data_IF_922270076975
#
_entry.id   IF_922270076975
#
_cell.length_a   1.000
_cell.length_b   1.000
_cell.length_c   1.000
_cell.angle_alpha   90.00
_cell.angle_beta   90.00
_cell.angle_gamma   90.00
#
_symmetry.space_group_name_H-M   'P 1'
#
loop_
_entity.id
_entity.type
_entity.pdbx_description
1 polymer ?
#
# COMPACT_ATOMS: atom_id res chain seq x y z
N UNK A 1 38.38 19.29 -9.02
CA UNK A 1 38.51 18.30 -10.05
C UNK A 1 39.04 17.21 -8.57
N UNK A 2 38.01 16.20 -8.08
CA UNK A 2 38.08 15.50 -7.03
C UNK A 2 38.11 13.65 -8.05
N UNK A 3 39.14 13.08 -7.92
CA UNK A 3 39.30 11.89 -8.93
C UNK A 3 38.59 10.59 -8.51
N UNK A 4 37.79 10.70 -6.99
CA UNK A 4 37.22 9.16 -6.97
C UNK A 4 36.01 8.81 -6.49
N UNK A 5 35.44 9.78 -7.47
CA UNK A 5 33.53 9.26 -7.84
C UNK A 5 33.76 8.05 -8.41
N UNK A 6 33.11 6.95 -7.83
CA UNK A 6 33.13 5.68 -8.71
C UNK A 6 31.41 6.20 -9.24
N UNK A 7 31.59 5.93 -10.69
CA UNK A 7 30.24 5.76 -11.58
C UNK A 7 29.96 4.55 -11.24
N UNK A 8 29.11 4.13 -10.47
CA UNK A 8 28.52 2.69 -10.34
C UNK A 8 27.11 2.45 -10.95
N UNK A 9 26.55 2.04 -11.44
CA UNK A 9 24.94 1.86 -12.43
C UNK A 9 24.16 1.05 -11.06
N UNK A 10 23.32 1.98 -10.54
CA UNK A 10 21.92 0.83 -9.86
C UNK A 10 21.51 -0.03 -11.07
N UNK A 11 22.11 -0.88 -11.30
CA UNK A 11 20.34 -2.05 -12.09
C UNK A 11 19.29 -1.91 -11.00
N UNK A 12 18.26 -0.82 -11.32
CA UNK A 12 17.22 -1.31 -10.89
C UNK A 12 16.61 -2.61 -11.41
N UNK A 13 16.63 -4.00 -10.04
CA UNK A 13 15.80 -5.03 -10.25
C UNK A 13 14.52 -4.18 -10.46
N UNK A 14 13.87 -4.35 -11.82
CA UNK A 14 12.44 -3.93 -12.29
C UNK A 14 11.27 -4.85 -11.38
N UNK A 15 10.52 -4.40 -10.60
CA UNK A 15 9.10 -5.20 -10.44
C UNK A 15 9.10 -5.38 -11.72
N UNK A 16 7.94 -7.03 -11.66
CA UNK A 16 7.45 -6.36 -13.47
C UNK A 16 6.53 -5.88 -13.74
N UNK A 17 7.19 -4.61 -14.53
CA UNK A 17 6.66 -3.55 -14.92
C UNK A 17 4.99 -3.42 -15.20
N UNK A 18 4.23 -3.17 -14.68
CA UNK A 18 2.63 -3.47 -14.94
C UNK A 18 2.76 -3.06 -16.34
N UNK A 19 2.46 -3.99 -16.98
CA UNK A 19 1.98 -3.84 -18.46
C UNK A 19 0.62 -2.97 -18.69
N UNK A 20 0.63 -1.38 -18.32
CA UNK A 20 -0.53 -0.39 -18.40
C UNK A 20 -1.02 -0.50 -19.88
N UNK A 21 -0.32 -1.29 -20.93
CA UNK A 21 -0.98 -1.13 -22.28
C UNK A 21 -1.81 -2.68 -22.09
N UNK A 22 -1.48 -3.43 -21.38
CA UNK A 22 -2.19 -4.30 -21.24
C UNK A 22 -3.78 -3.87 -20.23
N UNK A 23 -3.11 -3.44 -18.89
CA UNK A 23 -4.09 -3.01 -18.41
C UNK A 23 -5.39 -1.80 -19.24
N UNK A 24 -4.80 -1.05 -20.04
CA UNK A 24 -5.79 -0.43 -20.72
C UNK A 24 -6.77 -0.96 -21.70
N UNK A 25 -6.08 -1.93 -22.09
CA UNK A 25 -6.53 -2.99 -23.02
C UNK A 25 -7.72 -3.87 -22.80
N UNK A 26 -7.59 -4.14 -21.46
CA UNK A 26 -8.29 -4.98 -20.36
C UNK A 26 -9.35 -4.62 -19.71
N UNK A 27 -9.43 -2.92 -19.72
CA UNK A 27 -10.11 -2.37 -19.17
C UNK A 27 -11.61 -1.96 -19.21
N UNK A 28 -12.38 -2.44 -17.93
CA UNK A 28 -13.93 -2.50 -18.42
C UNK A 28 -14.54 -0.90 -18.97
N UNK A 29 -13.84 -0.18 -18.45
CA UNK A 29 -14.48 0.92 -18.94
C UNK A 29 -13.91 1.91 -20.05
N UNK A 30 -14.85 2.10 -20.77
CA UNK A 30 -14.75 2.94 -22.30
C UNK A 30 -13.32 4.37 -22.42
N UNK A 31 -12.65 3.89 -22.91
CA UNK A 31 -11.45 4.92 -22.65
C UNK A 31 -10.81 5.37 -23.94
N UNK A 32 -10.86 6.60 -24.69
CA UNK A 32 -9.75 7.20 -25.78
C UNK A 32 -8.71 7.94 -24.87
N UNK A 33 -7.42 8.13 -25.52
CA UNK A 33 -6.43 8.64 -25.57
C UNK A 33 -6.43 9.75 -26.75
N UNK A 34 -6.59 11.07 -26.22
CA UNK A 34 -6.47 12.14 -27.00
C UNK A 34 -5.35 12.65 -27.11
N UNK A 35 -4.43 12.82 -28.01
CA UNK A 35 -3.48 14.23 -27.99
C UNK A 35 -3.90 15.40 -27.87
N UNK A 36 -3.17 16.94 -27.47
CA UNK A 36 -3.75 18.02 -27.39
C UNK A 36 -4.14 18.47 -28.18
N UNK A 37 -3.55 17.82 -29.32
CA UNK A 37 -4.20 17.93 -30.87
C UNK A 37 -5.22 17.49 -31.32
N UNK A 38 -6.21 16.68 -30.16
CA UNK A 38 -7.37 16.01 -30.36
C UNK A 38 -7.38 14.87 -31.47
N UNK A 39 -6.01 14.68 -31.74
CA UNK A 39 -5.80 13.17 -32.45
C UNK A 39 -5.70 12.30 -31.69
N UNK A 40 -7.33 11.25 -32.15
CA UNK A 40 -7.00 9.79 -31.05
C UNK A 40 -5.60 9.04 -31.36
N UNK A 41 -4.85 8.80 -30.17
CA UNK A 41 -3.37 8.07 -29.80
C UNK A 41 -4.07 6.63 -30.15
N UNK A 42 -5.27 6.46 -28.92
CA UNK A 42 -5.32 5.08 -28.59
C UNK A 42 -6.77 4.90 -28.30
N UNK A 43 -7.22 3.78 -28.00
CA UNK A 43 -8.78 3.03 -27.93
C UNK A 43 -8.79 1.90 -27.04
N UNK A 44 -9.36 1.47 -25.67
CA UNK A 44 -9.07 -0.07 -25.16
C UNK A 44 -10.18 -0.59 -26.07
N UNK A 45 -10.42 -1.68 -25.51
CA UNK A 45 -11.05 -2.61 -26.09
C UNK A 45 -13.04 -2.01 -25.95
N UNK A 46 -13.34 -1.39 -24.47
CA UNK A 46 -14.56 -1.06 -24.06
C UNK A 46 -14.98 -0.37 -25.31
N UNK A 47 -14.03 0.57 -25.27
CA UNK A 47 -14.13 1.79 -26.09
C UNK A 47 -14.90 1.58 -27.94
N UNK A 48 -14.33 0.63 -27.91
CA UNK A 48 -14.83 -0.32 -29.91
C UNK A 48 -15.49 -0.64 -29.56
N UNK A 49 -16.27 -1.20 -28.27
CA UNK A 49 -17.53 -2.45 -28.62
C UNK A 49 -18.52 -0.87 -27.98
N UNK A 50 -18.31 -0.28 -27.35
CA UNK A 50 -19.41 0.93 -27.06
C UNK A 50 -19.83 1.92 -27.76
N UNK A 51 -18.75 2.33 -29.44
CA UNK A 51 -18.62 3.00 -30.16
C UNK A 51 -19.40 2.50 -31.48
N UNK A 52 -18.98 0.60 -31.25
CA UNK A 52 -19.26 -0.12 -32.37
C UNK A 52 -18.36 0.74 -33.80
N UNK A 53 -17.02 0.66 -33.53
CA UNK A 53 -16.46 0.92 -34.47
C UNK A 53 -15.04 0.24 -34.14
N UNK A 54 -14.21 0.19 -35.34
CA UNK A 54 -12.49 -0.78 -35.44
C UNK A 54 -11.36 0.26 -35.01
N UNK A 55 -10.49 -0.04 -34.12
CA UNK A 55 -9.41 0.60 -33.68
C UNK A 55 -8.70 1.43 -35.08
N UNK A 56 -8.06 0.88 -36.37
CA UNK A 56 -7.78 1.34 -37.59
C UNK A 56 -8.68 2.75 -38.03
N UNK A 57 -10.23 2.67 -37.65
CA UNK A 57 -10.81 3.86 -38.17
C UNK A 57 -11.09 4.78 -36.86
N UNK A 58 -10.25 4.72 -35.73
CA UNK A 58 -10.24 5.62 -34.79
C UNK A 58 -8.76 6.42 -34.96
N UNK A 59 -7.68 5.61 -34.83
CA UNK A 59 -6.43 5.84 -34.20
C UNK A 59 -5.63 6.56 -34.75
N UNK A 60 -5.01 7.41 -34.86
CA UNK A 60 -4.81 8.67 -35.64
C UNK A 60 -5.80 9.22 -36.53
N UNK A 61 -6.76 9.71 -35.94
CA UNK A 61 -7.79 10.78 -36.44
C UNK A 61 -8.11 11.42 -35.46
N UNK A 62 -8.54 13.02 -36.59
CA UNK A 62 -9.35 13.68 -35.24
C UNK A 62 -10.80 13.43 -34.68
N UNK A 63 -10.74 13.25 -33.41
CA UNK A 63 -11.61 13.02 -32.63
C UNK A 63 -13.35 13.52 -33.39
N UNK A 64 -13.19 14.71 -34.33
CA UNK A 64 -14.67 15.46 -34.31
C UNK A 64 -14.43 15.10 -36.27
N UNK A 65 -13.45 14.77 -36.42
CA UNK A 65 -13.98 14.05 -38.40
C UNK A 65 -14.55 12.30 -38.14
N UNK A 66 -13.87 11.64 -37.17
CA UNK A 66 -14.77 10.07 -37.21
C UNK A 66 -15.80 10.13 -36.02
N UNK A 67 -16.27 11.07 -35.43
CA UNK A 67 -17.68 11.47 -34.89
C UNK A 67 -18.01 12.91 -34.96
N UNK A 68 -18.66 12.69 -36.61
CA UNK A 68 -19.14 14.55 -37.13
C UNK A 68 -20.66 14.50 -35.99
N UNK A 69 -20.44 15.80 -36.12
CA UNK A 69 -21.98 16.62 -35.94
C UNK A 69 -23.39 15.87 -36.62
N UNK A 70 -24.45 15.51 -36.10
CA UNK A 70 -25.41 15.03 -36.77
C UNK A 70 -26.13 16.45 -36.99
N UNK A 71 -25.35 17.31 -38.77
CA UNK A 71 -26.46 17.88 -38.85
C UNK A 71 -27.91 18.19 -39.07
N UNK A 72 -28.67 17.06 -39.17
CA UNK A 72 -29.75 16.78 -39.36
C UNK A 72 -30.89 16.82 -38.17
N UNK A 73 -29.81 17.10 -36.67
CA UNK A 73 -30.35 18.19 -35.30
C UNK A 73 -30.19 18.84 -34.81
N UNK A 74 -30.54 20.00 -35.18
CA UNK A 74 -30.53 21.17 -34.46
C UNK A 74 -29.87 21.44 -32.90
N UNK A 75 -30.59 19.97 -32.42
CA UNK A 75 -30.66 20.03 -30.97
C UNK A 75 -29.36 19.43 -30.48
N UNK A 76 -28.21 19.20 -31.36
CA UNK A 76 -27.38 18.05 -30.90
C UNK A 76 -26.28 19.09 -30.80
N UNK A 77 -25.69 20.11 -29.87
CA UNK A 77 -24.76 20.46 -29.20
C UNK A 77 -23.38 19.50 -28.87
N UNK A 78 -23.40 18.44 -29.32
CA UNK A 78 -22.65 17.52 -28.89
C UNK A 78 -21.14 17.97 -29.21
N UNK A 79 -21.09 18.30 -29.90
CA UNK A 79 -19.82 19.10 -30.51
C UNK A 79 -19.30 19.88 -29.98
N UNK A 80 -19.97 20.54 -29.66
CA UNK A 80 -19.23 21.82 -28.84
C UNK A 80 -19.24 21.76 -27.33
N UNK A 81 -19.76 21.16 -26.63
CA UNK A 81 -19.60 21.03 -24.91
C UNK A 81 -18.50 19.94 -24.96
N UNK A 82 -18.38 19.06 -25.64
CA UNK A 82 -16.84 18.24 -25.54
C UNK A 82 -15.57 19.03 -25.85
N UNK A 83 -15.70 19.54 -27.43
CA UNK A 83 -14.88 20.63 -27.72
C UNK A 83 -14.17 21.53 -26.45
N UNK A 84 -15.42 21.95 -25.57
CA UNK A 84 -15.15 23.04 -24.74
C UNK A 84 -14.76 22.57 -23.36
N UNK A 85 -15.05 21.30 -23.35
CA UNK A 85 -14.30 19.97 -22.19
C UNK A 85 -13.07 19.95 -22.05
N UNK A 86 -12.56 19.69 -23.50
CA UNK A 86 -10.99 19.27 -23.73
C UNK A 86 -10.08 20.61 -23.77
N UNK A 87 -10.66 21.43 -24.61
CA UNK A 87 -10.12 22.85 -23.76
C UNK A 87 -9.61 23.42 -22.69
N UNK A 88 -10.80 23.33 -21.62
CA UNK A 88 -10.58 23.75 -20.34
C UNK A 88 -9.46 22.74 -20.09
N UNK A 89 -9.71 21.12 -19.96
CA UNK A 89 -8.75 20.05 -19.66
C UNK A 89 -7.30 20.63 -19.90
N UNK A 90 -6.98 21.06 -21.24
CA UNK A 90 -5.84 21.48 -21.97
C UNK A 90 -5.51 22.68 -21.13
N UNK A 91 -6.02 23.96 -21.40
CA UNK A 91 -5.98 24.92 -20.75
C UNK A 91 -5.59 24.84 -19.57
N UNK A 92 -6.40 24.58 -18.56
CA UNK A 92 -6.26 24.81 -16.66
C UNK A 92 -5.71 23.35 -15.79
N UNK A 93 -5.19 22.33 -16.87
CA UNK A 93 -4.63 20.92 -16.13
C UNK A 93 -5.36 20.56 -14.95
N UNK A 94 -6.50 20.70 -15.23
CA UNK A 94 -7.93 19.95 -14.22
C UNK A 94 -8.83 19.07 -15.10
N UNK A 95 -9.17 18.20 -13.92
CA UNK A 95 -10.42 17.36 -14.61
C UNK A 95 -11.81 18.15 -14.72
N UNK A 96 -12.26 17.91 -16.02
CA UNK A 96 -13.77 18.24 -16.49
C UNK A 96 -14.79 17.29 -16.87
N UNK A 97 -15.89 17.46 -16.22
CA UNK A 97 -16.91 16.55 -16.59
C UNK A 97 -17.66 17.09 -17.26
N UNK A 98 -18.30 16.12 -18.42
CA UNK A 98 -19.22 16.24 -19.02
C UNK A 98 -20.19 15.40 -18.60
N UNK A 99 -21.38 16.12 -17.99
CA UNK A 99 -22.45 15.45 -17.00
C UNK A 99 -23.25 14.03 -18.13
N UNK A 100 -23.77 15.01 -18.75
CA UNK A 100 -25.35 14.02 -19.76
C UNK A 100 -24.63 15.14 -20.71
N UNK A 101 -24.78 14.44 -21.63
CA UNK A 101 -24.59 15.64 -22.87
C UNK A 101 -25.58 14.10 -24.29
N UNK A 102 -26.29 15.20 -25.12
CA UNK A 102 -27.07 14.37 -26.27
C UNK A 102 -25.81 14.41 -27.20
N UNK A 103 -25.34 13.21 -28.16
CA UNK A 103 -24.40 13.21 -28.98
C UNK A 103 -24.21 11.91 -29.73
N UNK A 104 -25.07 12.32 -30.60
CA UNK A 104 -25.68 11.02 -31.65
C UNK A 104 -24.53 10.65 -32.58
N UNK A 105 -24.30 8.98 -32.63
CA UNK A 105 -22.92 8.48 -32.88
C UNK A 105 -23.74 7.94 -34.49
N UNK A 106 -22.76 8.24 -35.69
CA UNK A 106 -23.29 7.36 -36.95
C UNK A 106 -22.79 5.82 -37.05
N UNK A 107 -24.03 5.42 -37.71
CA UNK A 107 -24.67 3.67 -37.45
C UNK A 107 -22.98 3.59 -38.41
N UNK A 108 -22.41 2.38 -37.96
CA UNK A 108 -21.54 2.15 -38.68
C UNK A 108 -22.12 1.08 -40.33
N UNK A 109 -21.20 1.92 -40.89
CA UNK A 109 -21.77 0.86 -42.68
C UNK A 109 -22.89 1.83 -43.53
N UNK A 110 -23.40 2.57 -42.36
CA UNK A 110 -24.53 3.73 -43.16
C UNK A 110 -24.51 4.78 -42.91
N UNK A 111 -23.81 5.25 -44.25
CA UNK A 111 -23.39 6.95 -44.28
C UNK A 111 -24.77 7.76 -44.10
N UNK A 112 -24.15 8.75 -42.89
CA UNK A 112 -25.33 10.17 -42.94
C UNK A 112 -26.93 9.04 -41.94
N UNK A 113 -26.77 8.23 -41.60
CA UNK A 113 -27.68 7.47 -40.66
C UNK A 113 -27.04 7.72 -38.83
N UNK A 114 -27.38 8.43 -38.34
CA UNK A 114 -27.22 8.51 -36.64
C UNK A 114 -28.20 7.74 -35.98
N UNK A 115 -27.76 7.58 -34.83
CA UNK A 115 -28.30 6.97 -33.94
C UNK A 115 -28.38 7.87 -32.24
N UNK A 116 -29.08 8.21 -31.55
CA UNK A 116 -29.44 8.91 -30.86
C UNK A 116 -28.47 8.83 -29.68
N UNK A 117 -28.06 8.58 -28.77
CA UNK A 117 -27.03 8.45 -27.78
C UNK A 117 -26.86 9.51 -26.58
N UNK A 118 -26.49 9.16 -25.50
CA UNK A 118 -26.82 10.07 -24.28
C UNK A 118 -25.48 9.86 -23.72
N UNK A 119 -24.49 10.79 -23.26
CA UNK A 119 -23.27 10.32 -22.80
C UNK A 119 -22.79 10.84 -21.54
N UNK A 120 -22.15 9.93 -20.63
CA UNK A 120 -21.15 11.02 -19.78
C UNK A 120 -19.66 10.89 -19.58
N UNK A 121 -19.23 12.35 -19.98
CA UNK A 121 -17.62 12.10 -19.94
C UNK A 121 -16.88 12.09 -19.13
N UNK A 122 -15.60 12.18 -18.93
CA UNK A 122 -14.38 12.40 -17.86
C UNK A 122 -13.75 12.28 -18.55
N UNK A 123 -12.68 13.74 -18.61
CA UNK A 123 -11.48 14.34 -19.35
C UNK A 123 -10.58 14.84 -18.16
N UNK A 124 -9.60 13.67 -18.16
CA UNK A 124 -8.57 13.78 -17.15
C UNK A 124 -7.12 14.39 -17.81
N UNK A 125 -6.57 15.12 -17.58
CA UNK A 125 -5.68 15.36 -18.36
C UNK A 125 -3.89 14.25 -17.90
N UNK A 126 -3.28 14.02 -18.52
CA UNK A 126 -1.79 13.11 -18.10
C UNK A 126 -1.00 14.22 -18.37
N UNK A 127 -0.25 14.31 -17.32
CA UNK A 127 0.97 15.38 -17.53
C UNK A 127 2.08 15.16 -17.52
N UNK A 128 2.51 15.54 -18.54
CA UNK A 128 4.42 15.14 -18.64
C UNK A 128 5.40 15.77 -17.31
N UNK A 129 6.62 15.52 -17.62
CA UNK A 129 7.45 15.89 -16.00
C UNK A 129 7.37 16.91 -16.38
N UNK A 130 7.62 18.03 -17.59
CA UNK A 130 7.74 20.03 -17.32
C UNK A 130 6.39 20.12 -16.93
N UNK A 131 4.92 19.47 -16.80
CA UNK A 131 3.77 20.09 -16.04
C UNK A 131 3.10 19.97 -17.33
N UNK A 132 3.37 20.28 -18.80
CA UNK A 132 2.20 20.18 -19.52
C UNK A 132 1.54 19.31 -20.03
N UNK A 133 0.28 19.12 -20.78
CA UNK A 133 -0.64 18.35 -20.74
C UNK A 133 0.13 17.13 -21.93
N UNK A 134 0.39 16.05 -21.89
CA UNK A 134 1.02 15.11 -23.28
C UNK A 134 -0.20 14.44 -23.45
N UNK A 135 -1.39 14.25 -23.08
CA UNK A 135 -2.52 13.35 -23.48
C UNK A 135 -3.72 14.11 -22.75
N UNK A 136 -4.57 13.51 -23.00
CA UNK A 136 -5.76 13.51 -22.12
C UNK A 136 -6.62 12.30 -22.52
N UNK A 137 -6.93 11.78 -21.48
CA UNK A 137 -7.90 10.22 -20.92
C UNK A 137 -9.46 10.67 -20.68
N UNK A 138 -9.69 10.14 -22.25
CA UNK A 138 -11.55 10.36 -22.32
C UNK A 138 -11.74 9.08 -21.97
N UNK A 139 -12.86 9.62 -20.82
CA UNK A 139 -14.11 7.73 -20.27
C UNK A 139 -15.03 8.18 -20.21
N UNK A 140 -15.69 7.29 -21.11
CA UNK A 140 -16.72 7.54 -21.99
C UNK A 140 -17.95 6.23 -21.09
N UNK A 141 -19.50 6.86 -21.18
CA UNK A 141 -20.29 5.77 -20.14
C UNK A 141 -21.60 6.47 -21.12
N UNK A 142 -22.04 5.33 -21.41
CA UNK A 142 -23.73 5.08 -22.55
C UNK A 142 -24.91 5.61 -21.60
N UNK A 143 -25.17 6.32 -20.98
CA UNK A 143 -26.37 6.45 -20.60
C UNK A 143 -27.71 6.40 -21.16
N UNK A 144 -27.61 5.92 -22.46
CA UNK A 144 -29.19 5.84 -23.00
C UNK A 144 -30.14 4.77 -22.57
N UNK A 145 -29.54 4.21 -22.41
CA UNK A 145 -30.92 3.14 -22.02
C UNK A 145 -31.76 3.94 -20.58
N UNK A 146 -30.64 4.58 -19.62
CA UNK A 146 -31.15 5.13 -18.29
C UNK A 146 -32.39 6.29 -18.80
N UNK A 147 -31.44 7.05 -20.01
CA UNK A 147 -32.52 8.64 -20.02
C UNK A 147 -33.67 7.86 -20.92
N UNK A 148 -34.11 7.25 -21.67
CA UNK A 148 -35.06 6.25 -22.40
C UNK A 148 -36.13 5.90 -20.94
N UNK A 149 -36.07 4.96 -20.09
CA UNK A 149 -36.18 4.70 -18.73
C UNK A 149 -36.61 6.21 -18.34
N UNK A 150 -35.89 6.83 -17.85
CA UNK A 150 -36.13 8.23 -17.52
C UNK A 150 -37.60 9.13 -18.00
N UNK A 151 -37.40 9.69 -19.32
CA UNK A 151 -38.71 9.94 -20.41
C UNK A 151 -39.47 9.03 -19.49
N UNK A 152 -39.70 7.53 -20.06
CA UNK A 152 -40.62 7.12 -20.08
C UNK A 152 -41.44 7.00 -18.67
N UNK A 153 -40.76 7.58 -17.86
CA UNK A 153 -41.77 7.95 -16.16
C UNK A 153 -41.81 9.28 -15.88
N UNK A 154 -41.23 10.10 -16.94
CA UNK A 154 -41.31 11.43 -16.38
C UNK A 154 -42.12 12.35 -17.64
N UNK A 155 -41.90 11.63 -18.45
CA UNK A 155 -42.47 12.37 -20.09
C UNK A 155 -41.25 12.86 -20.76
N UNK A 156 -40.35 14.08 -20.50
CA UNK A 156 -39.42 14.72 -20.63
C UNK A 156 -38.10 14.98 -19.98
N UNK A 157 -36.86 15.12 -21.04
CA UNK A 157 -35.58 14.82 -20.00
C UNK A 157 -35.92 16.87 -19.98
N UNK A 158 -35.51 17.33 -18.41
CA UNK A 158 -35.04 19.01 -18.20
C UNK A 158 -34.08 19.63 -19.39
N UNK A 159 -34.60 20.39 -19.10
CA UNK A 159 -33.29 21.33 -20.45
C UNK A 159 -32.14 21.46 -20.14
N UNK A 160 -30.86 20.69 -20.62
CA UNK A 160 -29.61 20.81 -20.40
C UNK A 160 -29.14 22.61 -20.25
N UNK A 161 -29.45 23.33 -19.14
CA UNK A 161 -28.81 24.66 -18.86
C UNK A 161 -27.14 24.14 -18.64
N UNK A 162 -26.65 24.76 -20.22
CA UNK A 162 -25.24 24.60 -19.43
C UNK A 162 -25.40 25.25 -18.18
N UNK A 163 -24.81 24.75 -17.62
CA UNK A 163 -24.23 24.70 -15.89
C UNK A 163 -22.74 25.63 -16.65
N UNK A 164 -22.58 26.66 -16.87
CA UNK A 164 -21.48 27.57 -17.23
C UNK A 164 -20.65 27.22 -15.79
N UNK A 165 -19.60 26.85 -16.12
CA UNK A 165 -18.81 26.56 -14.76
C UNK A 165 -18.04 27.88 -14.55
N UNK A 166 -18.70 29.07 -14.55
CA UNK A 166 -18.03 29.99 -13.97
C UNK A 166 -18.15 29.87 -12.59
N UNK A 167 -16.89 29.99 -11.76
CA UNK A 167 -16.37 29.60 -10.50
C UNK A 167 -17.80 29.87 -9.40
N UNK A 168 -18.06 28.15 -9.30
CA UNK A 168 -18.43 28.37 -8.16
C UNK A 168 -17.30 29.01 -7.21
N UNK A 169 -16.99 29.83 -6.74
CA UNK A 169 -16.20 30.74 -6.00
C UNK A 169 -16.75 29.60 -4.68
N UNK A 170 -16.02 29.15 -3.70
CA UNK A 170 -16.35 28.37 -2.20
C UNK A 170 -16.50 29.78 -1.51
N UNK A 171 -17.94 29.65 -0.76
CA UNK A 171 -18.31 31.12 0.36
C UNK A 171 -17.20 31.06 0.95
N UNK A 172 -16.33 31.27 1.29
CA UNK A 172 -15.15 31.90 1.51
C UNK A 172 -16.34 32.68 3.06
N UNK A 173 -15.89 31.89 4.50
CA UNK A 173 -16.39 32.41 5.35
C UNK A 173 -15.46 33.56 5.89
N UNK A 174 -16.61 34.62 5.72
CA UNK A 174 -16.16 35.79 6.68
C UNK A 174 -17.67 37.14 6.74
N UNK A 175 -18.22 37.14 7.55
CA UNK A 175 -19.35 37.63 8.13
C UNK A 175 -18.79 39.12 7.60
N UNK A 176 -20.14 39.95 6.98
CA UNK A 176 -20.27 41.21 7.11
C UNK A 176 -21.45 41.64 6.31
N UNK A 177 -22.86 42.04 7.02
CA UNK A 177 -23.93 42.72 6.83
C UNK A 177 -23.89 43.57 5.25
N UNK A 178 -24.25 43.87 4.79
CA UNK A 178 -24.66 45.45 4.20
C UNK A 178 -26.29 45.30 3.15
N UNK A 179 -26.86 46.58 3.77
CA UNK A 179 -28.27 46.53 3.27
C UNK A 179 -29.26 46.43 1.55
N UNK A 180 -30.48 46.29 1.75
CA UNK A 180 -31.49 46.34 1.03
C UNK A 180 -31.26 47.48 -0.02
N UNK A 181 -31.52 47.22 -1.35
CA UNK A 181 -32.96 47.97 -1.55
C UNK A 181 -34.08 47.87 -2.16
N UNK A 182 -35.34 47.85 -2.60
CA UNK A 182 -36.33 47.05 -3.04
C UNK A 182 -36.75 48.16 -4.50
N UNK A 183 -37.49 46.92 -5.13
CA UNK A 183 -38.10 47.88 -6.40
C UNK A 183 -38.15 46.93 -7.67
N UNK A 184 -39.21 46.31 -8.28
CA UNK A 184 -39.87 45.73 -8.92
C UNK A 184 -40.47 44.56 -8.95
N UNK A 185 -41.67 44.06 -8.68
CA UNK A 185 -42.56 43.01 -9.01
C UNK A 185 -43.45 42.97 -10.46
N UNK A 186 -44.16 42.91 -11.30
CA UNK A 186 -44.27 41.43 -10.94
C UNK A 186 -43.90 40.22 -12.07
N UNK A 187 -44.09 38.93 -11.56
CA UNK A 187 -44.85 38.15 -12.83
C UNK A 187 -44.90 36.66 -11.36
N UNK A 188 -46.11 35.49 -11.29
CA UNK A 188 -45.94 34.87 -10.42
C UNK A 188 -45.39 33.70 -11.00
N UNK A 189 -44.38 33.26 -9.89
CA UNK A 189 -43.64 31.78 -10.42
C UNK A 189 -44.64 30.44 -10.72
N UNK A 190 -44.19 29.91 -11.45
CA UNK A 190 -44.88 28.73 -12.18
C UNK A 190 -44.97 27.57 -10.54
N UNK A 191 -45.58 27.10 -9.80
CA UNK A 191 -45.70 26.58 -8.64
C UNK A 191 -45.08 25.24 -9.23
N UNK A 192 -44.25 24.70 -9.79
CA UNK A 192 -43.83 23.40 -10.10
C UNK A 192 -42.28 23.24 -9.29
N UNK A 193 -42.52 22.35 -7.88
CA UNK A 193 -40.95 21.91 -7.91
C UNK A 193 -40.73 20.84 -8.72
N UNK A 194 -39.75 21.89 -9.36
CA UNK A 194 -38.74 21.40 -11.02
C UNK A 194 -38.16 20.21 -9.59
N UNK A 195 -38.44 19.05 -9.99
CA UNK A 195 -36.97 17.92 -9.68
C UNK A 195 -36.29 18.36 -9.95
N UNK A 196 -34.86 17.98 -9.99
CA UNK A 196 -33.34 18.90 -9.84
C UNK A 196 -33.52 17.92 -11.11
N UNK A 197 -32.61 18.61 -12.05
CA UNK A 197 -32.40 18.13 -13.20
C UNK A 197 -31.44 16.94 -12.81
N UNK A 198 -31.75 15.78 -14.24
CA UNK A 198 -30.83 14.54 -13.67
C UNK A 198 -29.51 14.58 -13.92
N UNK A 199 -28.93 15.48 -14.67
CA UNK A 199 -28.11 16.21 -14.83
C UNK A 199 -27.35 16.34 -13.69
N UNK A 200 -27.89 17.20 -12.53
CA UNK A 200 -27.69 17.65 -11.54
C UNK A 200 -27.59 16.52 -10.32
N UNK A 201 -28.47 15.58 -10.61
CA UNK A 201 -28.66 14.28 -9.46
C UNK A 201 -26.86 13.43 -10.07
N UNK A 202 -26.63 13.38 -11.02
CA UNK A 202 -25.70 12.38 -11.67
C UNK A 202 -24.26 13.19 -10.97
N UNK A 203 -24.37 14.29 -11.34
CA UNK A 203 -23.25 15.28 -11.03
C UNK A 203 -23.18 15.08 -9.42
N UNK A 204 -23.86 14.95 -8.69
CA UNK A 204 -24.02 15.08 -7.20
C UNK A 204 -23.97 13.76 -6.63
N UNK A 205 -24.13 13.13 -7.80
CA UNK A 205 -24.04 11.23 -6.74
C UNK A 205 -22.46 11.09 -7.43
N UNK A 206 -21.87 11.65 -8.44
CA UNK A 206 -20.73 11.28 -8.80
C UNK A 206 -19.67 12.17 -8.01
N UNK A 207 -19.65 13.61 -7.78
CA UNK A 207 -18.84 14.15 -6.58
C UNK A 207 -19.24 13.73 -5.49
N UNK A 208 -20.23 12.92 -4.72
CA UNK A 208 -20.39 12.41 -3.82
C UNK A 208 -19.76 11.13 -3.64
N UNK A 209 -19.25 10.48 -4.51
CA UNK A 209 -18.44 8.94 -4.19
C UNK A 209 -16.91 9.43 -4.48
N UNK A 210 -16.66 10.26 -5.27
CA UNK A 210 -14.84 11.06 -5.53
C UNK A 210 -14.56 11.43 -4.04
N UNK A 211 -15.63 11.97 -3.42
CA UNK A 211 -15.77 12.51 -2.11
C UNK A 211 -15.23 11.25 -1.00
N UNK A 212 -16.43 10.59 -0.56
CA UNK A 212 -16.49 9.12 -0.48
C UNK A 212 -15.18 8.34 -0.25
N UNK A 213 -14.77 8.29 -1.35
CA UNK A 213 -13.22 7.45 -1.68
C UNK A 213 -12.35 8.78 -1.24
N UNK A 214 -11.80 9.40 -1.19
CA UNK A 214 -11.05 10.47 -0.70
C UNK A 214 -11.00 10.49 0.80
N UNK A 215 -11.95 11.12 1.04
CA UNK A 215 -12.45 10.66 2.95
C UNK A 215 -11.82 9.18 2.89
N UNK A 216 -12.56 8.37 3.10
CA UNK A 216 -11.75 6.30 3.01
C UNK A 216 -10.40 6.80 2.89
N UNK A 217 -9.57 7.10 1.75
CA UNK A 217 -8.82 6.57 1.48
C UNK A 217 -7.35 7.76 2.87
N UNK A 218 -8.02 8.76 3.29
CA UNK A 218 -7.46 9.79 3.92
C UNK A 218 -7.76 8.94 5.60
N UNK A 219 -8.95 8.11 6.09
CA UNK A 219 -8.74 7.47 7.04
C UNK A 219 -8.29 5.82 6.79
N UNK A 220 -7.70 5.34 5.79
CA UNK A 220 -7.26 4.51 6.44
C UNK A 220 -5.67 4.87 6.03
N UNK A 221 -5.01 5.96 5.52
CA UNK A 221 -3.95 6.60 5.55
C UNK A 221 -3.53 6.95 6.89
N UNK A 222 -4.20 7.59 7.88
CA UNK A 222 -4.18 7.99 8.69
C UNK A 222 -4.46 6.76 10.05
N UNK A 223 -5.31 5.92 10.22
CA UNK A 223 -4.88 4.30 10.77
C UNK A 223 -4.02 3.25 10.64
N UNK A 224 -3.26 3.77 9.35
CA UNK A 224 -1.99 2.96 8.92
C UNK A 224 -0.84 3.49 9.45
N UNK A 225 -1.08 4.94 9.60
CA UNK A 225 0.05 6.15 10.31
C UNK A 225 0.05 6.07 12.07
N UNK A 226 -1.07 5.71 12.51
CA UNK A 226 -1.45 5.69 13.93
C UNK A 226 -0.61 4.08 14.44
N UNK A 227 -0.83 3.40 13.55
CA UNK A 227 -0.40 2.18 13.60
C UNK A 227 1.18 1.87 13.53
N UNK A 228 1.77 2.17 12.63
CA UNK A 228 3.22 2.04 12.26
C UNK A 228 4.11 3.34 13.44
N UNK A 229 3.22 4.12 14.09
CA UNK A 229 3.84 5.07 15.09
C UNK A 229 3.84 4.52 16.25
N UNK A 230 2.62 3.64 16.55
CA UNK A 230 2.89 3.05 18.14
C UNK A 230 3.23 1.50 17.36
N UNK A 231 3.74 1.12 16.78
CA UNK A 231 4.38 -0.13 16.76
C UNK A 231 6.39 0.41 16.89
N UNK A 232 6.62 1.41 15.97
CA UNK A 232 7.82 2.24 16.50
C UNK A 232 8.08 2.08 17.62
N UNK A 233 7.00 2.59 18.24
CA UNK A 233 7.08 2.84 19.65
C UNK A 233 7.32 1.92 20.47
N UNK A 234 6.83 0.85 20.35
CA UNK A 234 6.69 -0.62 20.68
C UNK A 234 7.94 -1.46 20.42
N UNK A 235 8.25 -1.09 19.67
CA UNK A 235 9.97 -2.04 19.18
C UNK A 235 11.22 -1.27 19.55
N UNK A 236 10.83 0.22 20.12
CA UNK A 236 12.01 0.74 20.67
C UNK A 236 12.89 0.26 21.88
N UNK A 237 13.95 -0.01 21.85
CA UNK A 237 14.50 -0.90 22.74
C UNK A 237 15.75 0.16 23.46
N UNK A 238 15.83 0.75 24.59
CA UNK A 238 16.21 1.74 25.29
C UNK A 238 18.27 0.92 25.56
N UNK A 239 18.61 -0.25 24.72
CA UNK A 239 19.93 -0.56 24.72
C UNK A 239 20.44 -0.55 23.06
N UNK A 240 19.65 0.13 22.70
CA UNK A 240 20.55 0.78 21.63
C UNK A 240 20.25 2.20 21.18
N UNK A 241 21.55 2.70 19.97
CA UNK A 241 22.54 1.99 19.62
C UNK A 241 23.79 1.42 19.92
N UNK A 242 23.82 0.32 19.54
CA UNK A 242 25.02 -0.57 20.19
C UNK A 242 26.55 -0.46 18.73
N UNK A 243 27.64 -0.62 18.69
CA UNK A 243 28.16 -0.48 17.67
C UNK A 243 28.45 -2.07 17.07
N UNK A 244 28.48 -3.21 18.07
CA UNK A 244 28.35 -4.35 17.81
C UNK A 244 26.86 -5.49 17.56
N UNK A 245 25.93 -4.40 17.01
CA UNK A 245 24.27 -5.19 17.19
C UNK A 245 23.92 -4.23 16.05
N UNK A 246 23.27 -4.85 15.02
CA UNK A 246 22.31 -4.42 13.93
C UNK A 246 21.41 -4.60 14.23
N UNK A 247 19.80 -4.18 13.69
CA UNK A 247 19.18 -4.36 13.73
C UNK A 247 18.24 -4.09 12.80
N UNK A 248 16.97 -5.18 12.04
CA UNK A 248 16.37 -4.88 10.68
C UNK A 248 14.97 -5.21 11.43
N UNK A 249 14.32 -4.97 10.74
CA UNK A 249 12.80 -5.00 11.01
C UNK A 249 11.96 -4.58 9.91
N UNK A 250 11.71 -5.52 9.11
CA UNK A 250 10.46 -5.71 8.01
C UNK A 250 9.19 -5.69 8.05
N UNK A 251 8.08 -5.11 7.93
CA UNK A 251 7.10 -5.50 8.09
C UNK A 251 6.67 -5.99 6.94
N UNK A 252 5.64 -7.26 6.93
CA UNK A 252 4.84 -7.87 5.37
C UNK A 252 4.18 -6.74 4.59
N UNK A 253 4.32 -7.13 2.97
CA UNK A 253 3.24 -6.35 2.56
C UNK A 253 2.15 -6.20 2.08
N UNK A 254 1.24 -5.05 2.82
CA UNK A 254 -0.11 -5.30 3.22
C UNK A 254 -1.15 -4.12 3.64
N UNK A 255 -2.10 -4.22 3.82
CA UNK A 255 -3.24 -3.41 3.93
C UNK A 255 -2.83 -2.53 5.38
N UNK A 256 -2.85 -2.68 6.20
CA UNK A 256 -2.07 -2.08 7.59
C UNK A 256 -0.46 -2.03 7.84
N UNK A 257 0.34 -3.03 7.05
CA UNK A 257 1.73 -3.25 7.59
C UNK A 257 2.36 -2.95 9.27
N UNK A 258 1.47 -3.80 9.95
CA UNK A 258 1.59 -4.06 11.80
C UNK A 258 1.58 -5.36 11.68
N UNK A 259 2.72 -5.75 12.67
CA UNK A 259 3.40 -7.10 12.59
C UNK A 259 3.34 -7.78 14.04
N UNK A 260 3.56 -9.31 14.30
CA UNK A 260 3.26 -9.71 14.97
C UNK A 260 5.14 -10.15 16.17
N UNK A 261 5.56 -9.84 15.18
CA UNK A 261 7.37 -10.27 15.10
C UNK A 261 8.10 -9.19 16.04
N UNK A 262 8.55 -9.25 16.80
CA UNK A 262 9.53 -8.19 17.76
C UNK A 262 11.14 -9.01 18.42
N UNK A 263 11.80 -8.23 18.58
CA UNK A 263 12.89 -7.92 19.16
C UNK A 263 13.03 -7.05 20.27
N UNK A 264 14.10 -7.52 21.12
CA UNK A 264 14.64 -6.73 22.47
C UNK A 264 16.16 -6.88 22.50
N UNK A 265 16.55 -5.68 23.29
CA UNK A 265 18.15 -5.76 23.13
C UNK A 265 18.07 -4.64 24.48
N UNK A 266 18.83 -6.00 25.64
CA UNK A 266 18.41 -5.23 26.59
C UNK A 266 19.95 -5.39 27.52
N UNK A 267 20.12 -4.44 28.33
CA UNK A 267 21.53 -4.79 29.55
C UNK A 267 20.72 -5.37 30.71
N UNK A 268 21.54 -6.25 31.04
CA UNK A 268 21.22 -7.34 32.39
C UNK A 268 22.40 -6.95 33.56
N UNK A 269 22.44 -7.11 34.40
CA UNK A 269 23.19 -6.93 35.44
C UNK A 269 24.90 -7.65 35.31
N UNK A 270 25.61 -6.82 35.68
CA UNK A 270 26.87 -7.30 35.88
C UNK A 270 27.57 -7.45 34.32
N UNK A 271 27.39 -5.94 33.27
CA UNK A 271 28.22 -6.28 31.66
C UNK A 271 27.61 -7.56 31.11
N UNK A 272 26.81 -8.18 31.23
CA UNK A 272 26.02 -8.45 30.12
C UNK A 272 25.12 -8.05 29.99
N UNK A 273 24.31 -8.49 28.79
CA UNK A 273 22.99 -8.08 27.91
C UNK A 273 22.81 -9.36 27.05
N UNK A 274 21.31 -8.81 26.79
CA UNK A 274 20.28 -10.00 26.17
C UNK A 274 19.82 -9.45 24.87
N UNK A 275 19.87 -10.47 23.85
CA UNK A 275 19.00 -10.40 22.88
C UNK A 275 17.71 -11.61 23.14
N UNK A 276 16.53 -11.21 21.96
CA UNK A 276 15.25 -11.26 22.14
C UNK A 276 14.72 -11.30 20.67
N UNK A 277 14.68 -12.52 20.39
CA UNK A 277 13.42 -12.62 19.16
C UNK A 277 12.12 -13.34 19.58
N UNK A 278 10.93 -13.07 18.94
CA UNK A 278 9.65 -13.40 18.94
C UNK A 278 8.85 -12.97 18.11
N UNK A 279 7.90 -14.17 17.64
CA UNK A 279 7.31 -14.07 16.65
C UNK A 279 5.29 -14.29 17.68
N UNK A 280 4.43 -13.98 17.38
CA UNK A 280 2.92 -13.67 17.39
C UNK A 280 1.98 -14.40 16.35
N UNK A 281 1.36 -15.55 16.21
CA UNK A 281 0.31 -15.83 15.52
C UNK A 281 -0.54 -15.05 14.82
N UNK A 282 -0.73 -14.10 14.14
CA UNK A 282 -1.30 -13.79 12.93
C UNK A 282 -0.70 -12.53 12.68
N UNK A 283 -1.52 -11.53 12.25
CA UNK A 283 -1.03 -10.23 11.13
C UNK A 283 -1.92 -9.11 11.83
N UNK A 284 -1.98 -7.81 11.61
CA UNK A 284 -2.69 -6.57 12.39
C UNK A 284 -2.73 -6.36 13.50
N UNK A 285 -3.33 -5.04 14.08
CA UNK A 285 -3.54 -4.23 15.52
C UNK A 285 -3.34 -5.68 16.39
N UNK A 286 -4.36 -6.69 16.42
CA UNK A 286 -4.43 -7.14 18.01
C UNK A 286 -3.21 -7.99 17.83
N UNK A 287 -2.46 -8.43 16.95
CA UNK A 287 -1.02 -9.25 16.75
C UNK A 287 -0.35 -8.19 17.59
N UNK A 288 -0.39 -7.32 17.06
CA UNK A 288 0.57 -6.22 17.56
C UNK A 288 0.23 -5.89 18.91
N UNK A 289 -0.53 -5.31 19.31
CA UNK A 289 -1.01 -5.26 20.91
C UNK A 289 -0.60 -6.38 21.51
N UNK A 290 -0.40 -8.07 21.29
CA UNK A 290 -0.38 -8.97 21.84
C UNK A 290 1.35 -8.91 21.98
N UNK A 291 2.06 -9.08 20.65
CA UNK A 291 3.19 -8.93 20.32
C UNK A 291 4.20 -7.26 21.77
N UNK A 292 3.49 -6.50 21.65
CA UNK A 292 3.76 -5.45 22.32
C UNK A 292 3.76 -5.76 24.32
N UNK A 293 2.41 -6.77 24.48
CA UNK A 293 2.48 -7.14 25.93
C UNK A 293 3.84 -7.96 25.99
N UNK A 294 3.73 -9.16 25.10
CA UNK A 294 4.86 -10.30 25.26
C UNK A 294 5.84 -9.64 25.47
N UNK A 295 6.61 -8.29 24.04
CA UNK A 295 7.94 -7.67 24.37
C UNK A 295 7.88 -7.17 26.08
N UNK A 296 7.08 -6.53 26.09
CA UNK A 296 7.17 -5.83 27.58
C UNK A 296 7.42 -6.69 28.80
N UNK A 297 6.57 -7.93 28.65
CA UNK A 297 6.55 -9.29 29.84
C UNK A 297 8.39 -9.46 29.50
N UNK A 298 8.65 -10.09 28.67
CA UNK A 298 9.59 -10.60 28.74
C UNK A 298 10.72 -9.71 29.10
N UNK A 299 10.97 -8.74 28.61
CA UNK A 299 11.75 -7.33 29.07
C UNK A 299 12.45 -7.44 30.33
N UNK A 300 10.77 -7.22 31.15
CA UNK A 300 10.70 -7.34 32.21
C UNK A 300 11.28 -8.45 33.22
N UNK A 301 10.55 -9.86 32.53
CA UNK A 301 11.04 -11.29 33.64
C UNK A 301 12.41 -11.09 32.98
N UNK A 302 13.46 -10.62 31.79
CA UNK A 302 14.52 -10.77 31.43
C UNK A 302 15.33 -9.88 32.44
N UNK A 303 15.04 -8.79 33.01
CA UNK A 303 15.59 -8.44 34.55
C UNK A 303 15.09 -8.53 35.81
N UNK A 304 14.40 -9.06 36.32
CA UNK A 304 14.28 -9.79 37.36
C UNK A 304 14.07 -11.55 37.53
N UNK A 305 14.95 -12.27 36.43
CA UNK A 305 15.48 -13.95 37.02
C UNK A 305 16.87 -13.85 36.24
N UNK A 306 16.97 -15.09 36.95
CA UNK A 306 18.31 -15.22 36.71
C UNK A 306 18.39 -16.87 35.29
N UNK A 307 18.54 -15.83 34.27
CA UNK A 307 18.61 -16.80 32.83
C UNK A 307 17.67 -17.10 31.85
N UNK A 308 18.04 -17.13 30.89
CA UNK A 308 17.17 -17.27 29.50
C UNK A 308 15.68 -18.32 29.64
N UNK A 309 15.72 -19.24 30.18
CA UNK A 309 14.91 -20.74 30.50
C UNK A 309 13.91 -20.41 31.35
N UNK A 310 14.36 -19.31 32.42
CA UNK A 310 13.45 -18.74 33.60
C UNK A 310 12.54 -17.74 33.28
N UNK A 311 13.19 -16.67 32.51
CA UNK A 311 12.63 -15.60 31.93
C UNK A 311 11.46 -16.16 30.75
N UNK A 312 11.63 -17.23 29.61
CA UNK A 312 10.64 -17.93 29.16
C UNK A 312 9.69 -18.48 29.37
N UNK A 313 9.81 -19.16 30.89
CA UNK A 313 8.94 -19.50 31.80
C UNK A 313 8.28 -19.19 32.40
N UNK A 314 8.30 -17.67 32.77
CA UNK A 314 7.33 -16.77 33.10
C UNK A 314 6.52 -15.87 32.37
N UNK A 315 7.08 -15.66 31.27
CA UNK A 315 6.35 -15.23 29.37
C UNK A 315 5.47 -16.39 29.08
N UNK A 316 5.99 -17.65 28.98
CA UNK A 316 4.79 -18.49 29.24
C UNK A 316 3.88 -18.87 30.09
N UNK A 317 3.89 -18.58 31.25
CA UNK A 317 2.95 -18.24 32.14
C UNK A 317 1.96 -16.87 32.18
N UNK A 318 2.68 -16.00 31.68
CA UNK A 318 1.74 -14.34 31.23
C UNK A 318 0.96 -14.89 29.64
N UNK A 319 2.08 -15.32 28.95
CA UNK A 319 1.49 -15.83 27.63
C UNK A 319 -0.10 -16.66 27.48
N UNK A 320 -0.30 -17.68 28.43
CA UNK A 320 -1.60 -18.21 29.09
C UNK A 320 -2.41 -17.41 29.07
N UNK A 321 -2.49 -16.12 29.93
CA UNK A 321 -3.66 -15.47 30.27
C UNK A 321 -4.01 -14.28 29.47
N UNK A 322 -3.18 -14.20 28.33
CA UNK A 322 -3.16 -13.06 26.95
C UNK A 322 -3.79 -13.96 25.98
N UNK A 323 -5.41 -13.10 26.10
CA UNK A 323 -5.84 -13.88 24.43
C UNK A 323 -5.35 -13.64 22.88
N UNK A 324 -5.22 -14.57 22.55
CA UNK A 324 -3.77 -14.50 21.27
C UNK A 324 -2.48 -14.36 21.31
N UNK A 325 -2.07 -15.02 22.60
CA UNK A 325 -0.41 -15.38 22.53
C UNK A 325 -0.49 -16.69 22.76
N UNK A 326 -1.54 -17.54 22.95
CA UNK A 326 -0.92 -18.79 21.90
C UNK A 326 -0.26 -19.75 21.49
N UNK A 327 0.56 -20.10 21.50
CA UNK A 327 1.16 -20.73 20.73
C UNK A 327 2.64 -19.42 19.71
N UNK A 328 2.58 -18.28 20.48
CA UNK A 328 3.83 -17.16 20.03
C UNK A 328 5.11 -18.20 20.45
N UNK A 329 6.25 -17.55 19.55
CA UNK A 329 7.34 -18.35 19.54
C UNK A 329 8.29 -16.95 20.03
N UNK A 330 8.96 -17.40 21.01
CA UNK A 330 10.37 -16.73 21.23
C UNK A 330 11.81 -17.20 21.52
N UNK A 331 12.66 -17.15 20.95
CA UNK A 331 14.19 -16.96 21.58
C UNK A 331 14.94 -16.27 22.64
N UNK A 332 15.51 -16.47 23.40
CA UNK A 332 16.23 -15.52 23.87
C UNK A 332 17.58 -16.09 24.69
N UNK A 333 18.24 -14.90 24.32
CA UNK A 333 20.01 -15.29 24.03
C UNK A 333 20.82 -14.53 25.21
N UNK A 334 21.56 -14.63 26.42
CA UNK A 334 22.29 -13.46 27.14
C UNK A 334 23.55 -13.77 26.66
N UNK A 335 24.11 -12.90 26.71
CA UNK A 335 25.84 -12.67 26.34
C UNK A 335 26.68 -12.22 27.57
N UNK A 336 27.43 -12.79 28.18
CA UNK A 336 28.44 -12.34 29.31
C UNK A 336 29.82 -12.23 28.49
N UNK A 337 30.07 -11.05 28.37
CA UNK A 337 31.53 -10.76 28.01
C UNK A 337 32.85 -11.33 28.70
N UNK A 338 32.23 -11.57 29.67
CA UNK A 338 33.78 -11.58 31.08
C UNK A 338 33.87 -12.74 30.90
N UNK A 339 32.90 -13.45 30.63
CA UNK A 339 32.99 -15.83 30.60
C UNK A 339 33.25 -16.06 29.39
N UNK A 340 32.88 -14.97 28.65
CA UNK A 340 32.48 -15.17 26.77
C UNK A 340 31.91 -16.15 26.57
N UNK A 341 30.44 -16.40 27.44
CA UNK A 341 29.43 -17.34 27.05
C UNK A 341 27.84 -16.67 26.38
N UNK A 342 27.80 -17.62 25.80
CA UNK A 342 26.31 -17.42 25.27
C UNK A 342 25.58 -18.21 26.10
N UNK A 343 24.36 -18.08 26.76
CA UNK A 343 23.16 -18.71 27.57
C UNK A 343 21.99 -18.51 26.56
N UNK A 344 21.25 -19.23 26.14
CA UNK A 344 20.08 -19.27 25.66
C UNK A 344 19.23 -20.41 25.79
N UNK A 345 17.68 -20.28 25.91
CA UNK A 345 16.38 -20.97 25.40
C UNK A 345 15.62 -20.70 24.31
N UNK A 346 14.94 -21.41 23.63
CA UNK A 346 13.66 -21.26 22.66
C UNK A 346 12.48 -22.07 22.96
N UNK A 347 11.65 -20.89 23.01
CA UNK A 347 9.88 -21.50 22.76
C UNK A 347 9.56 -21.48 21.64
N UNK A 348 10.02 -22.89 20.64
CA UNK A 348 9.32 -23.12 19.48
C UNK A 348 9.58 -22.25 18.50
N UNK A 349 10.90 -21.21 18.95
CA UNK A 349 11.36 -20.70 17.72
C UNK A 349 12.36 -20.96 16.97
N UNK A 350 12.96 -20.83 15.50
CA UNK A 350 14.24 -20.97 14.76
C UNK A 350 15.30 -20.66 15.40
N UNK A 351 16.21 -21.70 15.50
CA UNK A 351 17.35 -21.99 16.00
C UNK A 351 18.33 -20.86 15.75
N UNK A 352 18.81 -19.72 16.34
CA UNK A 352 19.76 -18.86 16.10
C UNK A 352 21.28 -19.20 15.35
N UNK A 353 21.73 -18.74 14.91
CA UNK A 353 23.00 -19.03 14.36
C UNK A 353 23.66 -18.41 15.01
N UNK A 354 25.36 -18.87 15.59
CA UNK A 354 26.67 -18.79 15.55
C UNK A 354 27.53 -18.87 14.48
N UNK A 355 27.86 -17.87 13.89
CA UNK A 355 29.08 -18.29 13.12
C UNK A 355 30.47 -18.20 13.75
N UNK A 356 31.39 -18.59 13.37
CA UNK A 356 32.85 -18.51 13.85
C UNK A 356 33.80 -17.49 12.95
N UNK A 357 34.77 -17.35 13.54
CA UNK A 357 36.03 -16.60 12.39
C UNK A 357 36.37 -17.42 11.67
N UNK A 358 36.60 -18.40 11.26
CA UNK A 358 36.49 -19.25 10.56
C UNK A 358 35.65 -19.47 9.24
N UNK A 359 34.38 -19.26 9.64
CA UNK A 359 33.18 -19.02 8.33
C UNK A 359 32.41 -20.23 9.07
N UNK A 360 32.32 -21.33 9.62
CA UNK A 360 31.96 -22.73 10.41
C UNK A 360 30.84 -21.88 10.95
N UNK A 361 29.33 -22.72 10.75
CA UNK A 361 28.15 -21.82 11.54
C UNK A 361 27.74 -23.08 12.51
N UNK A 362 27.20 -22.99 13.57
CA UNK A 362 26.52 -23.28 14.40
C UNK A 362 24.92 -22.87 15.09
N UNK A 363 24.16 -24.41 14.79
CA UNK A 363 23.14 -23.54 15.04
C UNK A 363 22.80 -24.13 16.82
N UNK A 364 21.94 -23.11 17.46
CA UNK A 364 21.60 -22.85 18.99
C UNK A 364 20.72 -23.80 19.47
N UNK A 365 20.58 -24.97 18.92
CA UNK A 365 19.15 -25.82 18.90
C UNK A 365 19.01 -26.74 20.18
N UNK A 366 20.74 -26.72 20.69
CA UNK A 366 20.15 -27.87 22.13
C UNK A 366 19.19 -27.11 23.49
N UNK A 367 18.44 -26.30 23.18
CA UNK A 367 17.49 -25.78 24.05
C UNK A 367 16.76 -25.32 23.60
N UNK A 368 15.71 -25.83 22.66
CA UNK A 368 14.64 -26.08 22.07
C UNK A 368 13.21 -26.71 22.57
N UNK A 369 12.28 -25.71 23.41
CA UNK A 369 10.91 -26.40 23.92
C UNK A 369 9.63 -25.93 22.86
N UNK A 370 8.72 -26.77 23.57
CA UNK A 370 7.54 -26.25 22.44
C UNK A 370 7.31 -24.48 22.62
N UNK A 371 6.46 -24.17 21.81
CA UNK A 371 5.79 -22.58 22.34
C UNK A 371 5.48 -22.28 23.25
N UNK A 372 5.04 -21.07 22.92
CA UNK A 372 4.92 -20.03 24.33
C UNK A 372 2.81 -20.65 24.76
N UNK A 373 2.76 -20.67 26.13
CA UNK A 373 1.39 -21.49 26.10
C UNK A 373 0.83 -23.20 25.96
N UNK A 374 1.79 -23.83 25.07
CA UNK A 374 1.58 -25.08 24.95
C UNK A 374 1.88 -26.18 25.44
N UNK A 375 2.92 -25.89 26.83
CA UNK A 375 3.27 -27.05 27.83
C UNK A 375 2.16 -27.32 28.40
N UNK A 376 2.14 -28.74 28.42
CA UNK A 376 1.52 -30.01 29.50
C UNK A 376 1.57 -29.13 30.75
N UNK A 377 3.09 -29.33 31.30
CA UNK A 377 3.23 -29.13 32.45
C UNK A 377 4.18 -27.87 32.48
N UNK A 378 3.51 -26.66 33.62
CA UNK A 378 4.03 -25.53 33.67
C UNK A 378 4.95 -25.37 34.39
N UNK A 379 5.03 -26.56 34.94
CA UNK A 379 6.20 -26.56 36.82
C UNK A 379 7.41 -27.46 35.98
N UNK A 380 7.38 -27.94 34.85
CA UNK A 380 8.86 -28.46 34.54
C UNK A 380 9.45 -27.06 34.03
N UNK A 381 11.01 -27.28 34.30
CA UNK A 381 12.04 -25.86 33.86
C UNK A 381 11.85 -25.63 32.45
N UNK A 382 11.75 -24.94 31.50
CA UNK A 382 12.23 -24.53 30.41
C UNK A 382 13.69 -25.07 30.04
N UNK A 383 14.16 -25.61 28.36
CA UNK A 383 15.39 -26.56 28.69
C UNK A 383 16.14 -25.05 28.12
N UNK A 384 17.07 -24.86 28.96
CA UNK A 384 18.84 -24.09 28.96
C UNK A 384 19.70 -24.44 28.18
N UNK A 385 20.95 -24.33 27.32
CA UNK A 385 21.94 -24.07 26.97
C UNK A 385 23.08 -23.29 27.05
N UNK A 386 24.17 -23.39 26.91
CA UNK A 386 25.65 -22.25 27.38
C UNK A 386 26.51 -22.84 26.51
N UNK A 387 26.89 -22.08 25.40
CA UNK A 387 28.07 -22.06 24.69
C UNK A 387 28.83 -20.98 24.34
N UNK A 388 30.64 -21.64 24.83
CA UNK A 388 31.84 -20.76 24.49
C UNK A 388 31.56 -20.28 23.09
N UNK A 389 31.75 -18.89 23.15
CA UNK A 389 32.29 -17.63 21.98
C UNK A 389 33.64 -17.16 21.85
N UNK A 390 34.29 -16.84 20.66
CA UNK A 390 35.86 -16.12 20.52
C UNK A 390 35.06 -14.97 20.00
N UNK A 391 35.86 -13.77 20.51
CA UNK A 391 35.94 -12.84 19.87
C UNK A 391 35.75 -12.64 18.19
N UNK A 392 35.22 -11.89 18.06
CA UNK A 392 34.68 -12.00 16.32
C UNK A 392 33.55 -13.12 15.85
N UNK A 393 32.72 -13.90 17.15
CA UNK A 393 31.94 -14.88 16.21
C UNK A 393 30.84 -13.81 15.76
N UNK A 394 30.24 -14.15 15.49
CA UNK A 394 28.59 -13.44 14.81
C UNK A 394 27.75 -14.12 15.29
N UNK A 395 26.57 -13.58 16.06
CA UNK A 395 25.42 -14.35 16.48
C UNK A 395 23.96 -13.87 15.88
N UNK A 396 23.27 -14.81 14.94
CA UNK A 396 21.96 -14.17 14.52
C UNK A 396 20.97 -14.62 14.67
N UNK A 397 20.49 -13.47 15.25
CA UNK A 397 18.44 -13.93 15.67
C UNK A 397 17.55 -13.62 14.71
N UNK A 398 16.69 -14.44 14.44
CA UNK A 398 15.82 -14.11 13.02
C UNK A 398 14.43 -15.07 13.33
N UNK A 399 13.42 -14.14 12.94
CA UNK A 399 12.31 -14.64 12.91
C UNK A 399 11.89 -15.40 11.12
N UNK A 400 10.48 -16.99 11.40
CA UNK A 400 11.05 -17.46 10.32
C UNK A 400 10.00 -16.73 8.90
N UNK A 401 9.46 -15.28 8.99
CA UNK A 401 9.47 -14.59 8.03
C UNK A 401 11.34 -14.10 6.84
N UNK A 402 12.36 -14.41 7.66
CA UNK A 402 13.34 -14.78 6.74
C UNK A 402 13.58 -16.04 5.67
N UNK A 403 13.21 -16.97 6.58
CA UNK A 403 13.23 -18.45 5.88
C UNK A 403 12.38 -18.92 5.47
N UNK A 404 11.43 -18.92 5.77
CA UNK A 404 10.05 -19.55 5.28
C UNK A 404 9.46 -18.73 3.89
N UNK A 405 9.00 -20.19 3.12
CA UNK A 405 8.21 -19.76 1.52
C UNK A 405 7.43 -20.62 1.41
N UNK A 406 6.10 -20.63 0.93
CA UNK A 406 4.95 -21.20 0.92
C UNK A 406 5.27 -22.53 -0.07
N UNK A 407 6.25 -22.34 -0.75
CA UNK A 407 6.60 -23.55 -1.60
C UNK A 407 8.22 -24.66 -1.67
N UNK A 408 8.56 -23.96 0.09
CA UNK A 408 10.06 -24.55 -0.13
C UNK A 408 9.87 -25.13 1.42
N UNK A 409 10.34 -26.01 2.03
CA UNK A 409 10.86 -27.00 3.17
C UNK A 409 10.75 -25.81 3.99
N UNK A 410 11.07 -25.51 5.31
CA UNK A 410 11.99 -24.94 5.95
C UNK A 410 13.39 -24.90 6.30
N UNK A 411 13.72 -25.94 6.27
CA UNK A 411 15.09 -26.61 6.58
C UNK A 411 15.89 -25.92 5.03
N UNK A 412 15.40 -25.98 3.93
CA UNK A 412 16.12 -25.19 3.10
C UNK A 412 15.99 -23.70 3.44
N UNK A 413 15.11 -22.88 3.34
CA UNK A 413 14.96 -21.71 4.17
C UNK A 413 16.54 -21.75 5.15
N UNK A 414 16.48 -22.73 6.19
CA UNK A 414 17.71 -21.93 7.05
C UNK A 414 19.40 -22.82 6.75
N UNK A 415 18.92 -23.45 5.76
CA UNK A 415 20.33 -24.23 4.96
C UNK A 415 20.71 -22.92 4.14
N UNK A 416 19.61 -22.17 3.78
CA UNK A 416 20.21 -20.77 2.77
C UNK A 416 20.98 -19.98 3.50
N UNK A 417 20.15 -19.39 4.79
CA UNK A 417 20.33 -18.39 5.58
C UNK A 417 22.05 -18.74 6.23
N UNK A 418 21.84 -19.90 7.14
CA UNK A 418 23.53 -20.46 7.24
C UNK A 418 24.21 -20.37 6.26
N UNK A 419 24.47 -20.32 5.12
CA UNK A 419 25.25 -20.48 3.63
C UNK A 419 25.44 -19.00 3.97
N UNK A 420 24.66 -18.20 3.62
CA UNK A 420 24.39 -16.76 3.85
C UNK A 420 25.41 -16.33 4.77
N UNK A 421 25.10 -16.38 6.22
CA UNK A 421 25.82 -15.91 7.32
C UNK A 421 27.44 -16.46 6.92
N UNK A 422 27.80 -17.87 6.67
CA UNK A 422 28.43 -17.95 6.74
C UNK A 422 29.87 -17.09 5.60
N UNK A 423 29.05 -17.67 4.33
CA UNK A 423 30.25 -16.23 2.86
C UNK A 423 30.26 -14.64 3.54
N UNK A 424 29.04 -14.65 4.55
CA UNK A 424 29.47 -12.64 4.65
C UNK A 424 29.29 -12.41 5.85
N UNK A 425 29.79 -12.90 7.49
CA UNK A 425 29.87 -12.80 8.37
C UNK A 425 30.90 -11.97 8.69
N UNK A 426 32.12 -11.72 7.75
CA UNK A 426 33.47 -11.18 7.73
C UNK A 426 32.97 -9.19 7.97
N UNK A 427 32.01 -9.55 7.37
CA UNK A 427 31.45 -7.78 7.19
C UNK A 427 31.09 -7.48 8.84
N UNK A 428 30.81 -6.17 8.72
CA UNK A 428 30.23 -5.56 10.01
C UNK A 428 29.00 -6.01 10.03
N UNK A 429 28.46 -5.23 11.49
CA UNK A 429 27.03 -6.17 11.87
C UNK A 429 26.11 -5.65 11.28
N UNK A 430 25.97 -4.58 10.67
CA UNK A 430 25.27 -3.71 9.78
C UNK A 430 25.18 -3.93 8.28
N UNK A 431 26.19 -4.07 7.58
CA UNK A 431 26.61 -4.63 6.60
C UNK A 431 25.89 -6.09 6.38
N UNK A 432 26.55 -6.82 7.03
CA UNK A 432 25.82 -8.04 7.35
C UNK A 432 24.29 -8.16 7.32
N UNK A 433 23.51 -7.70 8.17
CA UNK A 433 22.43 -7.68 8.35
C UNK A 433 21.75 -7.04 6.62
N UNK A 434 22.13 -5.97 6.35
CA UNK A 434 21.64 -5.23 4.90
C UNK A 434 22.17 -6.74 3.63
N UNK A 435 23.24 -7.36 3.94
CA UNK A 435 23.68 -8.37 2.84
C UNK A 435 22.47 -9.84 3.40
N UNK A 436 22.13 -10.16 4.09
CA UNK A 436 21.31 -11.07 4.38
C UNK A 436 20.06 -10.51 3.74
N UNK A 437 19.78 -9.24 4.13
CA UNK A 437 18.14 -9.39 4.01
C UNK A 437 18.38 -9.31 2.09
N UNK A 438 19.13 -8.76 1.61
CA UNK A 438 19.19 -8.77 -0.01
C UNK A 438 20.13 -9.80 -0.54
N UNK A 439 20.48 -10.97 0.28
CA UNK A 439 21.04 -12.34 -0.68
C UNK A 439 19.36 -13.40 -0.25
N UNK A 440 18.48 -13.12 0.32
CA UNK A 440 17.57 -13.64 0.69
C UNK A 440 16.22 -13.38 0.26
N UNK A 441 16.39 -12.30 -0.81
CA UNK A 441 15.61 -11.69 -1.41
C UNK A 441 13.85 -10.77 -0.77
N UNK A 442 14.64 -10.34 0.36
CA UNK A 442 13.72 -9.69 1.33
C UNK A 442 13.47 -8.44 1.13
N UNK A 443 14.85 -7.59 0.49
CA UNK A 443 14.97 -6.29 0.69
C UNK A 443 14.15 -5.32 0.03
N UNK A 444 12.80 -6.03 -0.68
CA UNK A 444 11.89 -5.02 -1.32
C UNK A 444 10.42 -5.45 -0.51
N UNK A 445 10.47 -6.31 0.50
CA UNK A 445 9.40 -6.83 1.29
C UNK A 445 9.55 -8.58 1.19
N UNK A 446 8.72 -9.00 2.41
CA UNK A 446 8.65 -10.56 2.68
C UNK A 446 7.45 -10.41 2.80
N UNK A 447 6.36 -11.55 2.39
CA UNK A 447 5.16 -12.84 2.56
C UNK A 447 4.89 -12.57 3.83
N UNK A 448 5.76 -12.58 4.58
CA UNK A 448 6.18 -12.55 6.02
C UNK A 448 6.51 -11.26 6.35
N UNK A 449 6.24 -10.86 7.99
CA UNK A 449 7.03 -10.28 8.96
C UNK A 449 8.99 -10.66 9.08
N UNK A 450 9.88 -9.54 9.44
CA UNK A 450 10.76 -10.09 9.96
C UNK A 450 11.31 -9.14 10.54
N UNK A 451 12.14 -9.66 12.03
CA UNK A 451 12.97 -9.30 12.69
C UNK A 451 13.93 -9.86 12.69
N UNK A 452 14.98 -9.28 12.52
CA UNK A 452 16.86 -9.57 12.38
C UNK A 452 17.58 -9.22 13.27
N UNK A 453 18.46 -10.06 13.96
CA UNK A 453 19.47 -9.24 15.40
C UNK A 453 20.73 -9.43 14.83
N UNK A 454 21.39 -8.78 14.71
CA UNK A 454 23.03 -9.47 14.08
C UNK A 454 23.77 -9.04 15.06
N UNK A 455 24.61 -9.71 15.90
CA UNK A 455 25.66 -9.41 17.69
C UNK A 455 27.12 -9.73 16.88
N UNK A 456 27.85 -9.15 16.80
CA UNK A 456 29.47 -9.40 17.00
C UNK A 456 29.93 -9.29 18.46
N UNK A 457 30.29 -10.48 18.70
CA UNK A 457 30.60 -11.07 20.20
C UNK A 457 32.20 -11.01 20.56
#
# INVERSE_FOLDING_TARGET
>A
MCPFCPEAGRERVTSPEIDYAALFAASPSAYALLGPDLVIRDVNRAYLELTLRIRDELVGKHIFDVFPENRADPEADGIRSLKSSLHRVITFRKVDVIPLQKYDIPVAGKPGVFEERWWHTVNTPLLAPDGSVEAVLCREEDMTGFIRSYQEQHGSIPALTEATADGADLPSRDGTQVAAREGAQPADPPTGKTAPDLTTQLYARAQELVRINEELRRSNAQERQVALTLQEAMLYSPGLPRPNVAVRYLPAAGTLNVCGDWYDVTDTHEGRFAAAVGDVVGHGLEAAAVMGMLRSALSAAMRATDGPARALQVLGLYAGTVEGAMNATAVKVVVDSQHRTLTYSSAGHPPPILRRPDGSCELLDQATDPPLATRADEAEPRAQATRAYTPGDVLVLYTDGLIERRDEDIDTGLARLTAAVSERGGLGPEDLADALLAGLGVSEGSVDDVALVVIRL
#
